data_IF_881713518620
#
_entry.id   IF_881713518620
#
_cell.length_a   1.000
_cell.length_b   1.000
_cell.length_c   1.000
_cell.angle_alpha   90.00
_cell.angle_beta   90.00
_cell.angle_gamma   90.00
#
_symmetry.space_group_name_H-M   'P 1'
#
loop_
_entity.id
_entity.type
_entity.pdbx_description
1 polymer ?
#
# COMPACT_ATOMS: atom_id res chain seq x y z
N UNK A 1 -16.68 -33.09 7.75
CA UNK A 1 -15.90 -32.51 7.82
C UNK A 1 -16.25 -31.28 7.74
N UNK A 2 -15.69 -29.87 8.32
CA UNK A 2 -16.59 -28.70 7.80
C UNK A 2 -16.04 -28.36 6.50
N UNK A 3 -16.63 -27.18 5.67
CA UNK A 3 -16.23 -26.66 4.13
C UNK A 3 -15.34 -25.43 4.87
N UNK A 4 -14.50 -25.57 5.00
CA UNK A 4 -13.89 -23.95 5.02
C UNK A 4 -14.03 -23.04 3.54
N UNK A 5 -14.88 -22.51 3.65
CA UNK A 5 -15.42 -20.98 2.62
C UNK A 5 -14.70 -19.82 3.08
N UNK A 6 -13.80 -19.25 2.17
CA UNK A 6 -12.90 -18.40 2.05
C UNK A 6 -14.00 -16.80 2.46
N UNK A 7 -13.59 -16.06 3.07
CA UNK A 7 -14.19 -15.23 3.07
C UNK A 7 -14.05 -14.14 2.14
N UNK A 8 -15.36 -13.57 1.23
CA UNK A 8 -15.69 -12.96 0.43
C UNK A 8 -14.98 -11.64 0.70
N UNK A 9 -13.61 -10.99 0.56
CA UNK A 9 -13.25 -9.95 0.77
C UNK A 9 -13.10 -9.59 -0.31
N UNK A 10 -14.36 -8.33 -0.13
CA UNK A 10 -14.02 -7.10 -1.29
C UNK A 10 -12.95 -6.17 -0.76
N UNK A 11 -11.83 -7.00 -1.79
CA UNK A 11 -9.97 -6.64 -1.18
C UNK A 11 -9.31 -5.77 -1.72
N UNK A 12 -10.42 -5.33 -3.02
CA UNK A 12 -9.36 -4.24 -3.88
C UNK A 12 -10.30 -3.47 -4.52
N UNK A 13 -10.00 -2.08 -3.87
CA UNK A 13 -10.69 -1.01 -4.80
C UNK A 13 -10.50 0.14 -5.30
N UNK A 14 -10.82 0.69 -6.51
CA UNK A 14 -9.92 2.40 -6.93
C UNK A 14 -10.75 2.79 -5.70
N UNK A 15 -9.87 4.13 -5.30
CA UNK A 15 -10.45 5.28 -4.45
C UNK A 15 -8.95 6.60 -5.20
N UNK A 16 -10.04 7.62 -4.69
CA UNK A 16 -8.97 8.60 -5.00
C UNK A 16 -8.97 9.75 -3.54
N UNK A 17 -8.74 9.39 -3.04
CA UNK A 17 -7.85 10.07 -1.77
C UNK A 17 -7.23 11.57 -1.89
N UNK A 18 -7.77 12.46 -0.95
CA UNK A 18 -6.77 13.97 -1.04
C UNK A 18 -5.36 13.59 -0.22
N UNK A 19 -4.63 13.48 -0.74
CA UNK A 19 -3.60 13.24 -0.16
C UNK A 19 -2.75 14.78 -0.35
N UNK A 20 -1.51 14.74 1.23
CA UNK A 20 -1.10 16.13 1.49
C UNK A 20 -1.79 17.28 1.26
N UNK A 21 -2.85 17.82 1.68
CA UNK A 21 -4.32 18.58 1.37
C UNK A 21 -4.20 19.25 -0.31
N UNK A 22 -3.01 18.16 -1.04
CA UNK A 22 -3.10 18.84 -2.51
C UNK A 22 -4.42 18.01 -2.94
N UNK A 23 -4.42 17.45 -4.44
CA UNK A 23 -5.68 17.23 -5.49
C UNK A 23 -6.13 16.23 -5.15
N UNK A 24 -7.17 14.85 -5.78
CA UNK A 24 -7.06 13.67 -5.30
C UNK A 24 -6.29 12.58 -6.27
N UNK A 25 -5.73 11.83 -5.80
CA UNK A 25 -4.84 10.87 -6.72
C UNK A 25 -5.25 9.27 -6.92
N UNK A 26 -5.40 8.67 -7.60
CA UNK A 26 -6.22 7.29 -8.22
C UNK A 26 -5.04 6.59 -7.11
N UNK A 27 -5.90 5.69 -6.03
CA UNK A 27 -5.08 4.67 -5.45
C UNK A 27 -5.35 2.86 -5.37
N UNK A 28 -5.20 2.54 -5.30
CA UNK A 28 -5.76 1.03 -5.00
C UNK A 28 -6.00 1.48 -3.33
N UNK A 29 -6.73 0.79 -2.97
CA UNK A 29 -7.90 0.47 -1.30
C UNK A 29 -7.61 -0.93 -1.52
N UNK A 30 -6.13 -1.66 -0.94
CA UNK A 30 -6.32 -3.34 -0.15
C UNK A 30 -6.29 -3.25 0.92
N UNK A 31 -7.49 -3.95 1.43
CA UNK A 31 -7.39 -4.03 2.60
C UNK A 31 -7.08 -5.10 3.52
N UNK A 32 -6.23 -6.49 2.44
CA UNK A 32 -5.18 -6.76 2.92
C UNK A 32 -3.92 -6.22 3.40
N UNK A 33 -3.58 -4.87 2.84
CA UNK A 33 -2.13 -4.94 2.95
C UNK A 33 -1.84 -3.97 3.79
N UNK A 34 -0.91 -4.07 5.04
CA UNK A 34 -0.33 -3.55 6.32
C UNK A 34 0.03 -2.43 6.17
N UNK A 35 0.43 -1.76 5.07
CA UNK A 35 1.17 -0.33 4.71
C UNK A 35 0.85 0.11 3.52
N UNK A 36 1.38 1.25 3.37
CA UNK A 36 0.50 2.26 1.76
C UNK A 36 1.98 2.34 1.28
N UNK A 37 2.28 2.16 0.02
CA UNK A 37 3.04 2.65 -0.30
C UNK A 37 2.90 3.57 -1.59
N UNK A 38 3.59 4.40 -2.10
CA UNK A 38 3.27 5.86 -2.93
C UNK A 38 4.88 5.80 -3.53
N UNK A 39 4.59 5.77 -5.11
CA UNK A 39 6.36 6.32 -5.83
C UNK A 39 6.70 7.42 -5.58
N UNK A 40 8.42 6.85 -5.65
CA UNK A 40 8.88 8.32 -5.17
C UNK A 40 8.68 9.49 -5.93
N UNK A 41 8.16 9.63 -6.82
CA UNK A 41 8.28 11.05 -7.71
C UNK A 41 6.74 11.32 -7.33
N UNK A 42 5.84 10.79 -7.15
CA UNK A 42 4.34 11.19 -6.63
C UNK A 42 4.89 11.83 -5.25
N UNK A 43 5.24 11.07 -4.29
CA UNK A 43 5.55 11.63 -3.27
C UNK A 43 6.04 12.99 -2.73
N UNK A 44 7.27 12.86 -3.74
CA UNK A 44 8.27 14.64 -4.11
C UNK A 44 6.96 15.44 -4.88
N UNK A 45 6.48 15.03 -5.66
CA UNK A 45 5.33 16.28 -6.30
C UNK A 45 4.39 16.87 -4.99
N UNK A 46 4.27 15.85 -4.29
CA UNK A 46 3.12 16.23 -3.22
C UNK A 46 4.00 16.72 -1.87
N UNK A 47 5.52 16.88 -2.10
CA UNK A 47 6.14 17.56 -0.79
C UNK A 47 6.02 16.97 0.10
N UNK A 48 6.09 15.17 0.15
CA UNK A 48 5.94 14.19 1.47
C UNK A 48 7.19 14.07 1.71
N UNK A 49 7.54 14.72 2.88
CA UNK A 49 9.29 14.32 2.96
C UNK A 49 9.03 12.29 3.91
N UNK A 50 10.57 12.08 3.24
CA UNK A 50 10.44 10.88 3.96
C UNK A 50 12.13 10.37 4.44
N UNK A 51 12.50 9.74 5.59
CA UNK A 51 13.88 9.29 5.44
C UNK A 51 14.59 8.21 4.35
N UNK A 52 15.31 7.74 3.83
CA UNK A 52 15.76 7.18 2.77
C UNK A 52 16.87 6.16 3.80
N UNK A 53 17.15 6.91 4.95
CA UNK A 53 18.29 5.52 5.86
C UNK A 53 17.02 4.69 6.48
N UNK A 54 15.76 4.94 6.51
CA UNK A 54 14.58 4.15 7.45
C UNK A 54 13.97 3.20 6.03
N UNK A 55 14.76 1.66 5.72
CA UNK A 55 14.06 0.78 5.28
C UNK A 55 13.34 -0.33 6.17
N UNK A 56 12.61 -0.61 5.28
CA UNK A 56 11.20 -1.69 6.11
C UNK A 56 11.28 -2.83 5.42
N UNK A 57 11.47 -4.02 6.53
CA UNK A 57 11.25 -5.53 5.50
C UNK A 57 10.03 -5.15 5.38
N UNK A 58 9.29 -5.94 4.03
CA UNK A 58 8.16 -6.54 3.83
C UNK A 58 8.15 -7.72 3.26
N UNK A 59 7.29 -8.87 3.83
CA UNK A 59 6.82 -10.12 3.43
C UNK A 59 5.33 -10.06 2.33
N UNK A 60 6.33 -10.33 1.27
CA UNK A 60 4.95 -10.42 0.09
C UNK A 60 4.56 -11.50 0.27
N UNK A 61 3.27 -11.97 -0.59
CA UNK A 61 2.64 -13.06 -0.62
C UNK A 61 2.66 -14.32 -0.61
N UNK A 62 4.44 -14.65 -1.20
CA UNK A 62 5.00 -15.64 -1.91
C UNK A 62 5.91 -15.86 -0.63
N UNK A 63 6.00 -15.41 0.63
CA UNK A 63 6.77 -15.45 1.70
C UNK A 63 8.45 -15.33 1.93
N UNK A 64 8.43 -14.71 0.42
CA UNK A 64 10.04 -13.84 0.10
C UNK A 64 10.15 -12.67 0.79
N UNK A 65 10.26 -12.46 1.88
CA UNK A 65 10.60 -11.14 2.63
C UNK A 65 12.36 -10.96 2.22
N UNK A 66 11.79 -9.00 1.71
CA UNK A 66 13.12 -8.75 1.36
C UNK A 66 13.27 -7.14 2.05
N UNK A 67 14.45 -6.58 1.79
CA UNK A 67 14.58 -5.25 1.75
C UNK A 67 13.79 -4.53 0.60
N UNK A 68 12.46 -3.18 0.79
CA UNK A 68 11.89 -2.55 -0.67
C UNK A 68 12.75 -1.27 0.05
N UNK A 69 12.88 -0.90 -1.30
CA UNK A 69 13.93 0.91 -1.01
C UNK A 69 12.16 2.04 -1.37
#
# INVERSE_FOLDING_TARGET
MPILVARSVENLRACFPKINKQGTHETVLDSGSEVVSIPEKVATSLGISWDPGVKMEMEGVHGDGGLWE
#
